data_IF_814140483620
#
_entry.id   IF_814140483620
#
_cell.length_a   1.000
_cell.length_b   1.000
_cell.length_c   1.000
_cell.angle_alpha   90.00
_cell.angle_beta   90.00
_cell.angle_gamma   90.00
#
_symmetry.space_group_name_H-M   'P 1'
#
loop_
_entity.id
_entity.type
_entity.pdbx_description
1 polymer ?
#
# COMPACT_ATOMS: atom_id res chain seq x y z
N UNK A 1 16.46 21.21 -1.89
CA UNK A 1 16.80 22.38 -0.84
C UNK A 1 16.33 21.99 0.24
N UNK A 2 17.15 22.42 1.20
CA UNK A 2 16.86 22.12 2.19
C UNK A 2 16.06 22.60 2.92
N UNK A 3 14.75 21.72 4.04
CA UNK A 3 13.81 22.04 4.99
C UNK A 3 14.73 23.14 5.96
N UNK A 4 13.94 24.53 5.96
CA UNK A 4 13.82 25.01 7.33
C UNK A 4 13.35 24.23 8.38
N UNK A 5 13.72 24.33 9.61
CA UNK A 5 13.55 23.65 11.18
C UNK A 5 11.66 23.89 11.15
N UNK A 6 11.19 24.95 10.61
CA UNK A 6 9.65 24.74 10.79
C UNK A 6 9.10 23.56 9.87
N UNK A 7 9.65 23.78 8.70
CA UNK A 7 9.17 23.15 7.74
C UNK A 7 8.94 22.09 7.83
N UNK A 8 10.73 21.28 8.75
CA UNK A 8 11.00 19.87 8.89
C UNK A 8 9.86 19.43 10.30
N UNK A 9 9.64 20.33 11.26
CA UNK A 9 9.05 20.18 11.90
C UNK A 9 7.36 19.84 11.71
N UNK A 10 6.64 20.39 10.74
CA UNK A 10 5.84 20.09 10.58
C UNK A 10 5.87 19.05 9.77
N UNK A 11 7.05 18.59 8.31
CA UNK A 11 6.85 17.43 7.99
C UNK A 11 6.69 16.31 8.81
N UNK A 12 7.17 16.02 9.84
CA UNK A 12 7.37 15.31 10.77
C UNK A 12 6.11 15.17 11.31
N UNK A 13 5.68 16.52 12.07
CA UNK A 13 4.08 16.04 12.53
C UNK A 13 3.23 15.59 11.49
N UNK A 14 3.22 15.48 10.09
CA UNK A 14 2.05 15.19 9.19
C UNK A 14 2.60 13.72 9.04
N UNK A 15 3.79 12.99 9.21
CA UNK A 15 3.89 11.92 9.07
C UNK A 15 3.13 11.42 10.13
N UNK A 16 3.66 11.94 11.34
CA UNK A 16 3.26 10.74 12.47
C UNK A 16 1.30 11.20 12.69
N UNK A 17 0.56 11.87 12.13
CA UNK A 17 -0.84 11.71 12.08
C UNK A 17 -0.83 10.98 10.78
N UNK A 18 -0.53 11.18 9.47
CA UNK A 18 -0.70 10.26 8.71
C UNK A 18 -0.59 8.92 8.53
N UNK A 19 0.66 8.46 9.06
CA UNK A 19 1.28 7.49 9.88
C UNK A 19 -0.04 6.43 10.81
N UNK A 20 -0.61 7.43 12.05
CA UNK A 20 -1.37 6.83 12.89
C UNK A 20 -2.62 6.20 12.20
N UNK A 21 -3.05 7.38 11.42
CA UNK A 21 -4.35 6.93 10.82
C UNK A 21 -3.83 5.64 9.67
N UNK A 22 -3.56 5.83 8.95
CA UNK A 22 -3.05 4.65 8.10
C UNK A 22 -3.16 3.57 9.06
N UNK A 23 -2.71 2.98 10.09
CA UNK A 23 -2.07 2.39 10.64
C UNK A 23 -3.84 1.45 11.43
N UNK A 24 -4.64 2.80 12.00
CA UNK A 24 -6.08 2.87 12.19
C UNK A 24 -6.72 1.98 11.20
N UNK A 25 -6.56 2.43 9.79
CA UNK A 25 -7.43 2.03 8.70
C UNK A 25 -7.12 0.48 8.14
N UNK A 26 -5.92 0.18 8.69
CA UNK A 26 -5.55 -1.11 7.95
C UNK A 26 -5.08 -2.00 9.43
N UNK A 27 -5.34 -2.35 10.34
CA UNK A 27 -4.97 -3.32 11.67
C UNK A 27 -4.47 -4.48 11.19
N UNK A 28 -3.10 -5.01 11.80
CA UNK A 28 -3.06 -5.95 11.42
C UNK A 28 -2.34 -6.42 10.50
N UNK A 29 -1.77 -5.15 9.52
CA UNK A 29 -1.16 -5.63 8.36
C UNK A 29 0.41 -4.66 8.54
N UNK A 30 1.15 -5.34 9.58
CA UNK A 30 2.89 -4.53 9.71
C UNK A 30 3.47 -4.12 8.24
N UNK A 31 3.76 -5.10 7.61
CA UNK A 31 4.63 -5.27 6.26
C UNK A 31 3.99 -4.18 5.53
N UNK A 32 2.60 -3.64 5.44
CA UNK A 32 1.95 -2.79 4.62
C UNK A 32 2.72 -1.38 5.36
N UNK A 33 2.32 -1.15 6.54
CA UNK A 33 2.62 0.21 7.39
C UNK A 33 4.00 0.25 7.21
N UNK A 34 4.91 -0.66 7.11
CA UNK A 34 6.46 -0.67 7.16
C UNK A 34 6.95 0.27 5.60
N UNK A 35 6.14 -0.33 4.43
CA UNK A 35 6.64 -0.24 3.26
C UNK A 35 5.44 1.31 3.07
N UNK A 36 4.77 1.87 3.92
CA UNK A 36 3.94 3.04 3.40
C UNK A 36 4.83 3.70 4.28
N UNK A 37 5.60 3.86 5.70
CA UNK A 37 6.47 4.66 6.18
C UNK A 37 7.57 5.02 5.55
N UNK A 38 8.38 4.17 5.02
CA UNK A 38 9.39 4.50 4.26
C UNK A 38 9.33 5.00 2.73
N UNK A 39 8.56 4.92 2.66
CA UNK A 39 7.66 6.12 1.78
C UNK A 39 7.32 7.11 1.69
N UNK A 40 6.42 7.26 2.62
CA UNK A 40 5.71 8.32 3.38
C UNK A 40 7.03 9.73 4.02
N UNK A 41 8.01 9.05 4.58
CA UNK A 41 9.18 9.94 5.27
C UNK A 41 9.41 10.12 4.20
N UNK A 42 9.88 10.25 3.25
CA UNK A 42 10.81 10.77 1.96
C UNK A 42 9.81 11.59 1.04
N UNK A 43 8.43 10.94 0.82
CA UNK A 43 7.41 12.03 0.27
C UNK A 43 6.76 13.34 0.60
N UNK A 44 6.78 13.41 2.24
CA UNK A 44 6.07 14.33 2.97
C UNK A 44 6.57 15.58 2.97
N UNK A 45 8.53 15.08 3.21
CA UNK A 45 8.97 16.60 3.29
C UNK A 45 9.09 17.38 2.14
N UNK A 46 8.77 16.67 0.57
CA UNK A 46 8.83 17.06 -0.71
C UNK A 46 7.61 17.81 -0.68
N UNK A 47 5.98 17.50 -0.09
CA UNK A 47 4.98 17.78 -0.27
C UNK A 47 4.50 18.97 0.29
N UNK A 48 5.65 19.92 1.34
CA UNK A 48 5.16 20.77 1.89
C UNK A 48 5.10 21.96 1.74
N UNK A 49 5.60 22.05 0.03
CA UNK A 49 5.38 23.05 -0.67
C UNK A 49 4.43 23.53 -1.91
N UNK A 50 3.68 21.83 -2.08
CA UNK A 50 3.13 21.09 -2.89
C UNK A 50 1.74 21.69 -2.57
N UNK A 51 0.92 22.71 -2.55
CA UNK A 51 -0.96 22.80 -1.65
C UNK A 51 -1.46 21.92 -2.84
N UNK A 52 -1.43 22.02 -4.17
CA UNK A 52 -2.07 21.23 -4.22
C UNK A 52 -2.02 20.10 -4.71
N UNK A 53 -1.50 19.30 -4.83
CA UNK A 53 -0.77 18.04 -3.96
C UNK A 53 -1.64 17.27 -2.16
N UNK A 54 -1.27 18.52 -1.74
CA UNK A 54 -2.22 18.37 -0.33
C UNK A 54 -3.94 18.15 -0.33
N UNK A 55 -4.38 19.31 -1.10
CA UNK A 55 -5.69 19.72 -1.11
C UNK A 55 -6.76 18.22 -1.87
N UNK A 56 -5.41 17.49 -3.03
CA UNK A 56 -5.98 16.59 -3.62
C UNK A 56 -6.17 15.36 -2.72
N UNK A 57 -5.43 15.04 -1.94
CA UNK A 57 -5.19 14.40 -0.66
C UNK A 57 -4.33 12.81 -1.96
N UNK A 58 -2.93 13.45 -2.40
CA UNK A 58 -2.54 12.35 -3.12
C UNK A 58 -2.26 11.54 -2.64
N UNK A 59 -1.30 11.39 -1.59
CA UNK A 59 -0.56 10.83 -0.48
C UNK A 59 -1.89 9.60 -0.34
N UNK A 60 -2.89 9.93 0.67
CA UNK A 60 -4.03 9.43 0.89
C UNK A 60 -4.65 8.51 -0.12
N UNK A 61 -4.94 9.31 -1.10
CA UNK A 61 -4.97 8.54 -2.42
C UNK A 61 -3.96 7.13 -2.88
N UNK A 62 -2.69 7.43 -2.60
CA UNK A 62 -2.08 6.69 -3.22
C UNK A 62 -1.77 4.86 -2.37
N UNK A 63 -2.27 5.83 -1.05
CA UNK A 63 -1.77 4.71 0.33
C UNK A 63 -3.31 4.00 0.39
N UNK A 64 -4.20 4.06 -0.95
CA UNK A 64 -5.78 3.65 -0.48
C UNK A 64 -5.63 2.50 -1.83
N UNK A 65 -5.84 1.12 -1.79
CA UNK A 65 -6.47 0.59 -2.65
C UNK A 65 -7.67 0.81 -3.46
N UNK A 66 -7.94 0.65 -4.75
CA UNK A 66 -8.88 0.53 -5.38
C UNK A 66 -9.94 -0.45 -4.79
N UNK A 67 -9.57 -1.44 -5.04
CA UNK A 67 -10.39 -2.67 -4.08
C UNK A 67 -9.47 -3.98 -4.43
N UNK A 68 -9.86 -4.89 -3.23
CA UNK A 68 -9.15 -5.86 -2.95
C UNK A 68 -10.76 -6.93 -3.24
N UNK A 69 -10.15 -7.93 -4.17
CA UNK A 69 -10.97 -9.00 -4.22
C UNK A 69 -10.80 -10.64 -3.73
N UNK A 70 -11.08 -11.24 -2.74
CA UNK A 70 -10.86 -12.18 -2.12
C UNK A 70 -12.09 -13.16 -2.67
N UNK A 71 -11.54 -14.59 -3.08
CA UNK A 71 -12.10 -15.80 -3.77
C UNK A 71 -11.95 -16.93 -3.25
N UNK A 72 -12.66 -17.91 -3.53
CA UNK A 72 -12.29 -19.11 -3.06
C UNK A 72 -12.05 -20.23 -4.12
N UNK A 73 -10.50 -20.58 -4.21
CA UNK A 73 -10.11 -21.49 -5.50
C UNK A 73 -10.33 -22.84 -4.91
N UNK A 74 -11.36 -24.01 -5.69
CA UNK A 74 -11.73 -25.25 -5.48
C UNK A 74 -10.43 -25.83 -6.41
N UNK A 75 -9.72 -27.22 -6.46
CA UNK A 75 -8.79 -27.84 -7.00
C UNK A 75 -9.09 -29.15 -6.68
N UNK A 76 -9.38 -30.32 -7.35
CA UNK A 76 -8.32 -31.88 -7.13
C UNK A 76 -6.95 -32.21 -7.31
N UNK A 77 -6.28 -32.65 -6.06
CA UNK A 77 -4.87 -32.75 -6.16
C UNK A 77 -4.77 -34.23 -7.28
N UNK A 78 -3.09 -34.42 -7.25
CA UNK A 78 -2.89 -36.05 -7.74
C UNK A 78 -2.96 -37.20 -7.02
N UNK A 79 -3.46 -37.11 -5.90
CA UNK A 79 -4.17 -38.27 -5.36
C UNK A 79 -5.86 -38.37 -5.01
N UNK A 80 -6.93 -36.92 -5.76
CA UNK A 80 -7.92 -37.16 -6.23
C UNK A 80 -8.91 -36.66 -4.74
N UNK A 81 -7.92 -35.41 -4.02
CA UNK A 81 -8.46 -35.09 -2.99
C UNK A 81 -9.10 -33.85 -3.28
N UNK A 82 -10.11 -33.09 -2.83
CA UNK A 82 -10.51 -31.57 -3.12
C UNK A 82 -9.96 -30.94 -2.32
N UNK A 83 -8.85 -29.73 -2.71
CA UNK A 83 -8.72 -28.88 -1.74
C UNK A 83 -9.17 -27.51 -1.99
N UNK A 84 -9.25 -26.28 -0.79
CA UNK A 84 -9.69 -25.49 -0.95
C UNK A 84 -8.82 -24.40 -0.69
N UNK A 85 -8.42 -23.35 -1.55
CA UNK A 85 -7.33 -22.32 -1.58
C UNK A 85 -8.09 -20.87 -1.30
N UNK A 86 -7.97 -19.98 -0.93
CA UNK A 86 -8.05 -18.75 -0.99
C UNK A 86 -6.97 -17.82 -1.50
N UNK A 87 -7.66 -17.52 -2.87
CA UNK A 87 -7.17 -16.54 -3.81
C UNK A 87 -7.71 -14.84 -3.14
N UNK A 88 -6.41 -14.05 -3.50
CA UNK A 88 -6.50 -12.57 -3.67
C UNK A 88 -5.65 -11.72 -4.33
N UNK A 89 -6.39 -10.71 -4.73
CA UNK A 89 -6.01 -10.27 -6.04
C UNK A 89 -6.10 -7.90 -5.11
N UNK A 90 -4.96 -7.73 -5.09
CA UNK A 90 -5.25 -6.17 -4.44
C UNK A 90 -4.97 -5.40 -6.08
N UNK A 91 -6.01 -4.65 -6.30
CA UNK A 91 -5.98 -3.13 -7.50
C UNK A 91 -5.37 -2.46 -6.56
N UNK A 92 -4.59 -2.19 -7.02
CA UNK A 92 -3.93 -0.66 -5.83
C UNK A 92 -4.60 1.00 -6.57
N UNK A 93 -3.94 1.20 -8.37
CA UNK A 93 -3.94 2.09 -8.42
C UNK A 93 -3.54 1.55 -9.95
N UNK A 94 -4.98 2.26 -10.84
CA UNK A 94 -4.73 2.22 -12.36
C UNK A 94 -4.74 3.44 -13.03
N UNK A 95 -3.95 4.39 -12.54
CA UNK A 95 -4.31 6.29 -12.71
C UNK A 95 -3.43 6.13 -14.27
N UNK A 96 -2.20 5.09 -14.24
CA UNK A 96 -1.25 5.03 -15.96
C UNK A 96 -1.39 3.88 -16.51
N UNK A 97 -2.36 2.79 -16.17
CA UNK A 97 -2.39 1.89 -16.68
C UNK A 97 -3.40 0.71 -15.85
N UNK A 98 -3.11 -0.53 -16.52
CA UNK A 98 -4.12 -1.69 -16.08
C UNK A 98 -3.59 -2.00 -14.39
N UNK A 99 -3.82 -2.41 -13.49
CA UNK A 99 -2.94 -3.74 -12.92
C UNK A 99 -2.65 -4.62 -12.80
N UNK A 100 -1.43 -4.42 -12.81
CA UNK A 100 -0.53 -5.77 -12.72
C UNK A 100 0.56 -5.70 -12.07
N UNK A 101 1.31 -7.06 -11.94
CA UNK A 101 2.22 -7.38 -11.23
C UNK A 101 2.45 -8.70 -11.44
N UNK A 102 3.42 -9.12 -10.27
CA UNK A 102 3.72 -11.09 -10.13
C UNK A 102 2.16 -11.21 -9.47
N UNK A 103 2.60 -12.37 -9.86
CA UNK A 103 1.96 -13.75 -9.18
C UNK A 103 2.75 -14.29 -8.01
N UNK A 104 2.03 -14.25 -6.81
CA UNK A 104 3.29 -15.26 -5.66
C UNK A 104 2.49 -16.28 -4.98
N UNK A 105 2.85 -17.27 -5.03
CA UNK A 105 2.69 -18.88 -4.60
C UNK A 105 3.26 -19.28 -3.33
N UNK A 106 2.65 -18.74 -2.37
CA UNK A 106 3.62 -19.41 -1.24
C UNK A 106 2.38 -19.01 0.11
N UNK A 107 2.57 -20.11 1.27
CA UNK A 107 1.82 -20.36 2.31
C UNK A 107 1.73 -19.27 3.15
N UNK A 108 2.55 -18.08 3.21
CA UNK A 108 2.81 -16.98 4.11
C UNK A 108 2.20 -15.89 3.58
N UNK A 109 1.32 -16.16 1.82
CA UNK A 109 0.80 -14.99 1.30
C UNK A 109 -0.46 -14.16 2.07
N UNK A 110 -0.22 -13.14 2.65
CA UNK A 110 -1.39 -12.48 3.47
C UNK A 110 -1.77 -11.37 2.46
N UNK A 111 -3.17 -10.11 3.38
CA UNK A 111 -3.86 -9.34 2.78
C UNK A 111 -2.24 -8.11 3.06
N UNK A 112 -1.20 -8.16 3.83
CA UNK A 112 -0.67 -7.29 4.65
C UNK A 112 0.67 -7.55 3.48
N UNK A 113 0.92 -8.64 2.94
CA UNK A 113 2.04 -8.97 2.09
C UNK A 113 1.71 -8.34 0.54
N UNK A 114 0.59 -8.39 0.24
CA UNK A 114 0.11 -8.16 -0.80
C UNK A 114 -0.38 -6.67 -0.90
N UNK A 115 -0.85 -6.36 -0.04
CA UNK A 115 -1.01 -4.29 -0.08
C UNK A 115 0.49 -3.99 -0.63
N UNK A 116 1.64 -4.60 0.72
CA UNK A 116 3.25 -4.14 0.28
C UNK A 116 3.45 -4.07 -0.96
N UNK A 117 3.03 -5.02 -1.95
CA UNK A 117 4.17 -5.39 -3.27
C UNK A 117 3.24 -4.45 -4.08
N UNK A 118 2.03 -4.17 -3.89
CA UNK A 118 1.09 -3.92 -4.77
C UNK A 118 1.57 -2.34 -4.60
N UNK A 119 1.75 -1.59 -3.26
CA UNK A 119 1.76 -0.14 -3.00
C UNK A 119 3.50 0.23 -3.64
N UNK A 120 4.57 -0.84 -3.56
CA UNK A 120 5.90 -0.63 -3.81
C UNK A 120 5.43 -0.53 -5.68
N UNK A 121 4.86 -1.27 -6.26
CA UNK A 121 4.91 -1.56 -7.76
C UNK A 121 4.16 0.02 -8.05
N UNK A 122 3.08 0.62 -7.68
CA UNK A 122 2.73 1.73 -7.99
C UNK A 122 3.63 2.96 -7.97
N UNK A 123 4.90 2.86 -6.84
CA UNK A 123 5.89 3.76 -6.91
C UNK A 123 6.91 3.28 -8.15
N UNK A 124 7.21 2.13 -8.51
CA UNK A 124 7.95 2.21 -9.49
C UNK A 124 7.76 1.56 -11.01
N UNK A 125 6.79 2.20 -11.21
CA UNK A 125 6.23 2.11 -12.69
C UNK A 125 5.83 3.37 -13.26
#
# INVERSE_FOLDING_TARGET
>A
MALSKQERDRADAYLERFQQGLERRNPGQPEFHQAVYEVARDIIPFLQDKQAYKDAHILDRMTEPDRIVVFRVCWTDDENNVRVNRGMRVQFNNAIGPYKGGLRFHKSVNISILKFLGFEQVFKN
#
